data_IF_887014810444
#
_entry.id   IF_887014810444
#
_cell.length_a   1.000
_cell.length_b   1.000
_cell.length_c   1.000
_cell.angle_alpha   90.00
_cell.angle_beta   90.00
_cell.angle_gamma   90.00
#
_symmetry.space_group_name_H-M   'P 1'
#
loop_
_entity.id
_entity.type
_entity.pdbx_description
1 polymer ?
#
# COMPACT_ATOMS: atom_id res chain seq x y z
N UNK A 1 -1.35 -13.28 15.85
CA UNK A 1 -1.49 -14.20 14.41
C UNK A 1 -2.69 -13.05 13.80
N UNK A 2 -2.08 -11.78 13.07
CA UNK A 2 -3.13 -10.40 12.63
C UNK A 2 -2.54 -10.25 11.14
N UNK A 3 -3.44 -11.38 10.46
CA UNK A 3 -3.73 -10.92 9.29
C UNK A 3 -4.74 -9.85 9.13
N UNK A 4 -4.10 -8.91 7.97
CA UNK A 4 -5.43 -7.38 8.45
C UNK A 4 -6.30 -8.02 7.78
N UNK A 5 -7.69 -7.38 8.67
CA UNK A 5 -8.81 -7.66 8.32
C UNK A 5 -9.18 -7.61 6.36
N UNK A 6 -9.88 -8.48 6.35
CA UNK A 6 -10.08 -8.48 4.86
C UNK A 6 -10.23 -7.20 3.73
N UNK A 7 -11.04 -6.34 4.12
CA UNK A 7 -11.33 -5.26 4.14
C UNK A 7 -10.24 -4.25 3.90
N UNK A 8 -9.02 -4.09 4.74
CA UNK A 8 -8.07 -3.27 4.52
C UNK A 8 -6.68 -4.09 3.29
N UNK A 9 -7.25 -5.11 2.92
CA UNK A 9 -6.98 -5.86 1.44
C UNK A 9 -7.42 -5.53 0.64
N UNK A 10 -8.81 -5.19 0.71
CA UNK A 10 -9.60 -4.92 -0.31
C UNK A 10 -9.68 -3.13 -0.71
N UNK A 11 -9.41 -2.57 0.05
CA UNK A 11 -9.14 -0.95 0.04
C UNK A 11 -7.20 -1.34 -0.63
N UNK A 12 -6.69 -2.01 -0.07
CA UNK A 12 -5.44 -1.92 -0.59
C UNK A 12 -5.36 -2.14 -1.94
N UNK A 13 -6.21 -3.29 -2.29
CA UNK A 13 -6.15 -3.65 -4.47
C UNK A 13 -6.52 -2.67 -4.59
N UNK A 14 -7.84 -2.05 -4.31
CA UNK A 14 -9.10 -0.87 -4.97
C UNK A 14 -7.31 0.53 -5.40
N UNK A 15 -6.80 0.87 -4.53
CA UNK A 15 -5.42 1.64 -4.33
C UNK A 15 -4.79 1.25 -5.32
N UNK A 16 -4.09 0.13 -5.46
CA UNK A 16 -3.42 -0.48 -6.41
C UNK A 16 -4.01 -0.47 -7.86
N UNK A 17 -5.64 -1.00 -7.80
CA UNK A 17 -5.99 -0.46 -9.20
C UNK A 17 -6.05 0.48 -9.53
N UNK A 18 -6.49 1.92 -8.88
CA UNK A 18 -6.38 3.14 -8.83
C UNK A 18 -5.19 3.71 -9.53
N UNK A 19 -3.70 3.21 -9.15
CA UNK A 19 -2.56 3.90 -9.09
C UNK A 19 -2.07 3.17 -10.32
N UNK A 20 -3.11 2.71 -10.74
CA UNK A 20 -2.40 1.76 -12.52
C UNK A 20 -1.77 2.94 -13.34
N UNK A 21 -1.20 3.58 -13.97
CA UNK A 21 -0.96 4.08 -15.02
C UNK A 21 -1.78 4.26 -16.09
N UNK A 22 -2.37 5.08 -17.33
CA UNK A 22 -2.83 4.91 -18.15
C UNK A 22 -2.40 3.43 -18.97
N UNK A 23 -3.15 3.15 -20.14
CA UNK A 23 -2.20 1.71 -20.67
C UNK A 23 -1.21 1.92 -21.81
N UNK A 24 -0.90 3.36 -21.89
CA UNK A 24 -0.09 3.97 -23.10
C UNK A 24 1.05 4.20 -22.12
N UNK A 25 1.36 3.95 -21.18
CA UNK A 25 2.47 4.61 -20.81
C UNK A 25 3.22 2.98 -20.18
N UNK A 26 4.25 2.58 -20.90
CA UNK A 26 5.14 1.81 -20.28
C UNK A 26 5.61 1.95 -18.89
N UNK A 27 4.77 0.82 -17.82
CA UNK A 27 5.03 0.79 -16.74
C UNK A 27 5.90 1.37 -16.03
N UNK A 28 6.39 2.02 -14.95
CA UNK A 28 7.33 1.99 -14.47
C UNK A 28 7.92 0.59 -14.30
N UNK A 29 9.83 0.12 -14.19
CA UNK A 29 9.48 -1.33 -13.44
C UNK A 29 9.49 -0.92 -11.76
N UNK A 30 8.91 0.29 -11.36
CA UNK A 30 8.29 0.63 -9.75
C UNK A 30 7.58 -0.27 -9.28
N UNK A 31 7.18 -1.23 -8.47
CA UNK A 31 6.35 -1.74 -7.74
C UNK A 31 5.34 -1.21 -7.45
N UNK A 32 4.25 -1.53 -7.50
CA UNK A 32 2.70 -0.43 -7.26
C UNK A 32 3.05 0.03 -5.84
N UNK A 33 3.27 -0.65 -4.99
CA UNK A 33 3.25 -0.25 -3.30
C UNK A 33 4.25 0.91 -3.23
N UNK A 34 5.58 1.04 -4.55
CA UNK A 34 6.74 2.16 -4.17
C UNK A 34 5.40 3.54 -4.77
N UNK A 35 4.68 2.96 -5.72
CA UNK A 35 4.05 4.38 -6.22
C UNK A 35 2.68 4.64 -5.35
N UNK A 36 1.70 3.94 -4.74
CA UNK A 36 0.85 4.19 -3.65
C UNK A 36 1.80 4.87 -2.63
N UNK A 37 2.81 4.21 -2.00
CA UNK A 37 3.13 4.79 -1.15
C UNK A 37 4.00 5.91 -1.14
N UNK A 38 4.51 6.01 -2.68
CA UNK A 38 4.97 7.94 -2.45
C UNK A 38 4.04 9.06 -2.76
N UNK A 39 2.77 8.18 -3.48
CA UNK A 39 1.69 9.05 -4.08
C UNK A 39 0.96 9.56 -2.30
N UNK A 40 0.93 8.52 -1.45
CA UNK A 40 0.75 9.19 -0.32
C UNK A 40 1.63 9.82 0.52
N UNK A 41 3.04 9.78 0.19
CA UNK A 41 3.95 10.66 1.14
C UNK A 41 3.98 12.16 1.54
N UNK A 42 3.24 12.74 0.25
CA UNK A 42 3.26 13.98 0.23
C UNK A 42 2.22 14.48 1.60
N UNK A 43 1.09 14.10 1.70
CA UNK A 43 -0.35 13.86 2.64
C UNK A 43 0.36 13.31 4.40
N UNK A 44 1.21 12.39 4.17
CA UNK A 44 1.64 11.54 5.42
C UNK A 44 3.27 12.84 6.34
N UNK A 45 3.75 13.40 5.15
CA UNK A 45 4.97 14.03 5.54
C UNK A 45 4.12 15.19 5.97
N UNK A 46 3.18 16.01 5.51
CA UNK A 46 2.91 17.06 6.18
C UNK A 46 2.19 16.74 7.28
N UNK A 47 1.49 15.77 7.57
CA UNK A 47 0.91 15.29 8.90
C UNK A 47 1.80 14.94 9.88
N UNK A 48 2.62 13.75 9.61
CA UNK A 48 3.58 13.41 10.83
C UNK A 48 4.92 13.99 10.77
N UNK A 49 5.45 14.67 9.71
CA UNK A 49 6.66 14.56 9.21
C UNK A 49 7.51 13.41 8.79
N UNK A 50 8.35 13.51 7.99
CA UNK A 50 9.27 12.67 6.90
C UNK A 50 9.95 11.55 7.93
N UNK A 51 10.32 11.82 8.91
CA UNK A 51 10.48 10.49 10.19
C UNK A 51 9.13 9.77 10.44
N UNK A 52 7.67 10.27 10.98
CA UNK A 52 6.88 9.78 11.38
C UNK A 52 6.51 9.15 9.90
N UNK A 53 6.61 9.42 8.54
CA UNK A 53 6.25 8.67 7.52
C UNK A 53 7.24 7.47 7.13
N UNK A 54 8.26 7.72 7.36
CA UNK A 54 9.51 6.22 7.20
C UNK A 54 8.91 5.74 8.45
N UNK A 55 9.03 5.66 10.01
CA UNK A 55 8.43 4.85 11.04
C UNK A 55 7.42 4.17 10.67
N UNK A 56 6.77 4.60 10.03
CA UNK A 56 5.03 3.92 9.95
C UNK A 56 5.21 3.17 8.76
N UNK A 57 5.92 3.25 7.94
CA UNK A 57 6.63 2.55 6.65
C UNK A 57 7.22 1.36 7.18
N UNK A 58 8.00 1.51 7.85
CA UNK A 58 9.06 0.39 8.70
C UNK A 58 8.20 -0.27 9.66
N UNK A 59 7.39 0.02 9.98
CA UNK A 59 6.29 -0.82 11.12
C UNK A 59 5.18 -2.19 9.72
N UNK A 60 4.52 -1.31 8.65
CA UNK A 60 4.18 -1.75 8.02
C UNK A 60 4.76 -3.41 7.18
N UNK A 61 6.06 -2.51 7.08
CA UNK A 61 6.60 -3.37 6.08
C UNK A 61 7.28 -4.39 6.84
N UNK A 62 7.35 -4.46 8.14
CA UNK A 62 7.53 -5.14 9.67
C UNK A 62 6.61 -6.34 9.49
N UNK A 63 5.38 -5.55 9.38
CA UNK A 63 3.87 -6.75 9.95
C UNK A 63 3.83 -7.25 8.67
N UNK A 64 4.11 -6.57 6.95
CA UNK A 64 3.87 -7.35 5.95
C UNK A 64 5.21 -8.47 5.63
N UNK A 65 5.87 -8.67 6.09
CA UNK A 65 7.05 -9.33 5.93
C UNK A 65 6.54 -10.90 7.02
N UNK A 66 5.64 -10.81 7.86
CA UNK A 66 5.36 -11.80 8.30
C UNK A 66 4.71 -12.72 7.51
N UNK A 67 3.85 -11.91 6.95
CA UNK A 67 2.84 -12.60 5.96
C UNK A 67 3.49 -13.09 4.30
N UNK A 68 3.93 -12.07 4.15
CA UNK A 68 5.17 -12.28 2.67
C UNK A 68 6.46 -12.40 3.09
N UNK A 69 6.88 -13.93 3.42
CA UNK A 69 8.67 -13.97 3.35
C UNK A 69 9.45 -13.23 1.98
N UNK A 70 8.53 -12.99 1.06
CA UNK A 70 9.59 -12.69 -0.28
C UNK A 70 9.92 -11.28 -0.07
N UNK A 71 9.31 -10.60 1.27
CA UNK A 71 9.76 -9.41 1.31
C UNK A 71 10.93 -8.91 2.25
N UNK A 72 11.82 -10.12 2.31
CA UNK A 72 12.81 -9.74 3.17
C UNK A 72 13.81 -8.67 2.26
N UNK A 73 13.66 -8.84 1.24
CA UNK A 73 14.91 -7.98 0.57
C UNK A 73 14.34 -6.80 0.27
N UNK A 74 12.92 -6.74 0.32
CA UNK A 74 12.49 -5.09 0.51
C UNK A 74 12.90 -4.31 1.81
N UNK A 75 13.38 -3.15 1.79
CA UNK A 75 14.23 -2.19 2.60
C UNK A 75 12.90 -0.56 2.56
N UNK A 76 13.16 -0.59 3.73
CA UNK A 76 12.36 1.33 3.59
C UNK A 76 13.83 2.20 3.98
N UNK A 77 13.87 3.31 2.71
CA UNK A 77 14.77 4.14 2.94
C UNK A 77 14.77 5.16 4.20
N UNK A 78 15.74 5.98 4.40
CA UNK A 78 15.71 6.84 5.12
C UNK A 78 14.24 7.86 5.22
N UNK A 79 14.07 8.61 3.57
CA UNK A 79 12.66 9.07 3.54
C UNK A 79 11.44 8.41 3.55
N UNK A 80 11.56 7.24 3.62
CA UNK A 80 10.23 6.33 3.89
C UNK A 80 9.75 5.87 2.56
N UNK A 81 10.80 5.96 1.62
CA UNK A 81 10.29 5.34 -0.02
C UNK A 81 10.79 3.89 0.28
N UNK A 82 10.05 2.82 -0.62
CA UNK A 82 10.48 1.26 -0.50
C UNK A 82 11.05 1.19 -1.48
N UNK A 83 12.32 0.27 -1.55
CA UNK A 83 13.19 -0.43 -2.01
C UNK A 83 13.71 -2.38 -2.17
N UNK A 84 13.90 -2.53 -3.34
CA UNK A 84 14.46 -3.83 -3.23
C UNK A 84 13.52 -4.54 -3.90
N UNK A 85 12.47 -4.18 -4.79
CA UNK A 85 11.63 -4.63 -5.43
C UNK A 85 12.08 -5.42 -6.88
N UNK A 86 12.91 -4.78 -7.28
CA UNK A 86 13.64 -5.45 -8.58
C UNK A 86 14.17 -6.88 -8.15
N UNK A 87 14.20 -7.62 -7.29
CA UNK A 87 15.10 -8.84 -6.51
C UNK A 87 13.69 -9.69 -6.88
N UNK A 88 11.96 -9.12 -6.65
CA UNK A 88 10.97 -10.27 -6.96
C UNK A 88 10.97 -10.36 -8.19
N UNK A 89 11.23 -9.72 -8.99
CA UNK A 89 10.91 -9.60 -10.55
C UNK A 89 11.64 -10.30 -11.22
N UNK A 90 12.25 -11.56 -10.45
CA UNK A 90 12.77 -12.81 -11.21
C UNK A 90 12.17 -13.98 -11.23
N UNK A 91 10.93 -14.40 -10.37
CA UNK A 91 9.56 -14.93 -10.34
C UNK A 91 8.95 -14.21 -10.97
N UNK A 92 9.10 -14.49 -12.72
CA UNK A 92 7.90 -14.55 -13.32
C UNK A 92 8.00 -16.17 -13.97
N UNK A 93 6.90 -16.54 -13.00
CA UNK A 93 6.10 -17.90 -13.58
C UNK A 93 4.80 -16.83 -14.55
N UNK A 94 5.20 -16.98 -16.08
CA UNK A 94 4.71 -16.55 -16.83
C UNK A 94 3.40 -17.45 -17.13
N UNK A 95 2.57 -17.29 -16.81
CA UNK A 95 0.79 -17.83 -17.43
C UNK A 95 0.18 -18.50 -16.25
N UNK A 96 -0.45 -17.23 -15.63
CA UNK A 96 -1.85 -17.70 -14.84
C UNK A 96 -2.79 -16.21 -15.14
N UNK A 97 -3.52 -15.82 -16.00
CA UNK A 97 -4.67 -15.42 -16.18
C UNK A 97 -5.72 -15.63 -14.88
N UNK A 98 -6.12 -14.50 -13.83
CA UNK A 98 -7.11 -14.27 -12.91
C UNK A 98 -6.58 -14.65 -11.11
N UNK A 99 -5.26 -14.75 -11.23
CA UNK A 99 -4.54 -14.66 -9.67
C UNK A 99 -3.86 -12.82 -9.58
N UNK A 100 -3.93 -12.61 -8.59
CA UNK A 100 -2.89 -11.45 -7.99
C UNK A 100 -2.03 -12.04 -8.40
N UNK A 101 -0.94 -10.79 -9.22
CA UNK A 101 0.59 -10.97 -9.21
C UNK A 101 1.31 -11.59 -8.15
N UNK A 102 2.24 -12.16 -7.51
CA UNK A 102 2.71 -12.17 -6.52
C UNK A 102 3.41 -11.01 -5.92
N UNK A 103 4.01 -10.18 -6.75
CA UNK A 103 4.02 -8.89 -6.19
C UNK A 103 3.16 -7.94 -5.86
N UNK A 104 2.15 -8.33 -6.97
CA UNK A 104 0.61 -7.39 -6.01
C UNK A 104 0.33 -7.99 -5.09
N UNK A 105 0.48 -9.13 -4.39
CA UNK A 105 -0.24 -9.21 -3.22
C UNK A 105 0.73 -8.88 -1.94
N UNK A 106 2.25 -9.61 -2.12
CA UNK A 106 3.01 -8.54 -2.16
C UNK A 106 3.14 -6.71 -1.65
N UNK A 107 2.95 -6.39 -2.13
CA UNK A 107 2.28 -4.84 -2.55
C UNK A 107 0.42 -4.14 -1.54
N UNK A 108 0.02 -5.54 -2.09
CA UNK A 108 -1.69 -5.60 -0.86
C UNK A 108 -1.22 -5.56 0.47
N UNK A 109 -0.19 -6.48 1.10
CA UNK A 109 0.36 -6.49 2.30
C UNK A 109 0.87 -5.45 2.80
N UNK A 110 1.91 -4.60 2.41
CA UNK A 110 2.51 -3.85 2.72
C UNK A 110 1.29 -2.35 3.02
N UNK A 111 0.07 -2.27 1.99
CA UNK A 111 -0.36 -1.37 1.73
C UNK A 111 -1.07 -1.25 3.21
N UNK A 112 -1.89 -2.53 2.78
CA UNK A 112 -2.61 -2.79 4.33
C UNK A 112 -2.27 -2.26 5.37
N UNK A 113 -1.44 -2.95 5.96
CA UNK A 113 -0.61 -2.94 6.96
C UNK A 113 -0.75 -1.65 7.66
N UNK A 114 -0.25 -0.36 6.71
CA UNK A 114 0.12 0.79 6.56
C UNK A 114 -1.29 1.87 6.92
N UNK A 115 -2.36 1.25 6.06
CA UNK A 115 -3.73 1.87 6.03
C UNK A 115 -4.35 1.57 7.31
N UNK A 116 -4.22 0.24 7.90
CA UNK A 116 -4.44 -0.36 9.20
C UNK A 116 -3.69 0.27 10.62
N UNK A 117 -2.02 0.81 10.10
CA UNK A 117 -1.55 1.47 11.46
C UNK A 117 -2.40 3.14 11.42
N UNK A 118 -2.63 3.52 10.07
CA UNK A 118 -3.33 5.07 10.03
C UNK A 118 -4.71 4.57 11.00
N UNK A 119 -5.68 3.93 10.92
CA UNK A 119 -6.57 3.80 11.03
C UNK A 119 -6.59 3.85 12.65
N UNK A 120 -5.71 2.99 12.94
CA UNK A 120 -5.45 2.63 14.60
C UNK A 120 -4.66 3.96 15.26
N UNK A 121 -4.06 4.50 14.64
CA UNK A 121 -3.11 6.06 15.51
C UNK A 121 -4.05 7.57 15.10
N UNK A 122 -4.76 7.26 14.44
CA UNK A 122 -5.27 8.57 14.03
C UNK A 122 -6.91 8.89 13.39
N UNK A 123 -7.55 7.53 13.24
CA UNK A 123 -8.76 7.05 13.25
C UNK A 123 -9.67 6.42 11.50
N UNK A 124 -10.06 6.52 11.26
CA UNK A 124 -10.59 6.27 9.94
C UNK A 124 -11.06 7.27 9.34
N UNK A 125 -11.85 8.53 9.98
CA UNK A 125 -11.77 9.66 9.40
C UNK A 125 -10.58 10.79 8.50
N UNK A 126 -9.57 10.64 9.63
CA UNK A 126 -8.70 11.15 8.73
C UNK A 126 -7.79 10.32 7.81
N UNK A 127 -7.73 9.05 8.04
CA UNK A 127 -7.21 8.07 7.10
C UNK A 127 -7.91 8.06 5.97
N UNK A 128 -9.11 8.21 5.51
CA UNK A 128 -9.86 8.30 4.62
C UNK A 128 -9.55 9.96 3.72
N UNK A 129 -9.25 11.07 4.25
CA UNK A 129 -9.38 12.10 4.06
C UNK A 129 -7.94 12.46 3.63
N UNK A 130 -6.54 11.83 4.23
CA UNK A 130 -5.05 11.58 3.58
C UNK A 130 -5.48 11.11 2.32
N UNK A 131 -5.81 9.93 2.24
CA UNK A 131 -6.36 9.21 1.04
C UNK A 131 -6.45 9.84 0.15
N UNK A 132 -8.01 11.01 0.22
CA UNK A 132 -8.18 11.35 -0.97
C UNK A 132 -7.41 12.81 -1.15
N UNK A 133 -6.72 13.22 -0.59
CA UNK A 133 -5.82 14.42 -0.55
C UNK A 133 -4.76 13.51 -1.77
N UNK A 134 -4.41 12.25 -1.79
CA UNK A 134 -3.39 11.74 -2.63
C UNK A 134 -3.92 11.30 -4.13
N UNK A 135 -5.47 10.89 -3.61
CA UNK A 135 -6.34 10.47 -4.64
C UNK A 135 -7.78 11.26 -5.00
N UNK A 136 -7.62 12.42 -5.50
CA UNK A 136 -9.24 13.20 -5.50
C UNK A 136 -10.13 12.62 -6.34
N UNK A 137 -9.66 11.96 -7.44
CA UNK A 137 -10.29 10.85 -8.43
C UNK A 137 -11.41 9.87 -7.57
N UNK A 138 -10.96 9.24 -6.51
CA UNK A 138 -11.56 8.54 -6.20
C UNK A 138 -12.99 8.88 -5.12
N UNK A 139 -14.04 8.51 -5.06
CA UNK A 139 -15.16 9.28 -4.54
C UNK A 139 -15.22 8.72 -2.29
N UNK A 140 -14.70 9.80 -1.56
CA UNK A 140 -14.54 9.25 -0.22
C UNK A 140 -15.70 8.32 0.09
N UNK A 141 -17.01 8.15 -0.69
CA UNK A 141 -17.91 7.08 -0.14
C UNK A 141 -17.87 5.64 -0.57
N UNK A 142 -16.69 5.38 -1.96
CA UNK A 142 -16.13 4.32 -1.81
C UNK A 142 -15.07 3.50 -0.91
N UNK A 143 -14.40 4.40 -0.21
CA UNK A 143 -13.99 3.84 1.03
C UNK A 143 -14.52 4.02 2.44
N UNK A 144 -15.71 4.75 2.57
CA UNK A 144 -16.52 4.88 3.53
C UNK A 144 -17.49 3.48 3.95
N UNK A 145 -18.14 3.43 2.57
CA UNK A 145 -18.96 3.16 2.61
C UNK A 145 -18.45 0.87 3.18
N UNK A 146 -17.13 0.62 2.95
CA UNK A 146 -16.56 -0.89 3.20
C UNK A 146 -15.82 -0.90 4.90
N UNK A 147 -15.54 0.51 5.29
CA UNK A 147 -15.39 0.48 7.05
C UNK A 147 -16.30 -0.01 7.75
N UNK A 148 -17.41 0.53 7.60
CA UNK A 148 -18.40 0.36 8.34
C UNK A 148 -19.03 -0.78 8.15
N UNK A 149 -19.13 -1.37 7.22
CA UNK A 149 -19.86 -2.63 7.10
C UNK A 149 -19.02 -3.82 8.28
N UNK A 150 -18.01 -3.72 9.29
CA UNK A 150 -17.01 -4.42 9.72
C UNK A 150 -17.18 -4.00 11.43
N UNK A 151 -18.20 -3.14 12.14
CA UNK A 151 -18.76 -2.96 13.19
C UNK A 151 -19.69 -4.22 13.73
#
# INVERSE_FOLDING_TARGET
MDTPPPMKRDLARRLLAASRFPPDTPPPHAHAAVVVSQRLRTSLTRFAGTDGFASLMRRALMLARVEAPTLHNVKVAADGTLDGFDSLATSEEVGSKKGLRVDDEAAVAILAHLLGLLVTFIGESLTLRLIHEAWPEIPLDDFKSKIEDAR
#
